data_IF_278859843971
#
_entry.id   IF_278859843971
#
_cell.length_a   1.000
_cell.length_b   1.000
_cell.length_c   1.000
_cell.angle_alpha   90.00
_cell.angle_beta   90.00
_cell.angle_gamma   90.00
#
_symmetry.space_group_name_H-M   'P 1'
#
loop_
_entity.id
_entity.type
_entity.pdbx_description
1 polymer ?
#
# COMPACT_ATOMS: atom_id res chain seq x y z
N UNK A 1 -25.74 13.87 -8.06
CA UNK A 1 -25.23 12.93 -8.76
C UNK A 1 -25.72 11.40 -7.90
N UNK A 2 -26.32 10.28 -8.70
CA UNK A 2 -27.04 9.37 -7.90
C UNK A 2 -25.85 7.88 -7.97
N UNK A 3 -25.83 7.46 -6.97
CA UNK A 3 -24.50 6.30 -6.72
C UNK A 3 -25.17 5.41 -6.17
N UNK A 4 -25.57 4.07 -7.24
CA UNK A 4 -25.97 2.72 -6.46
C UNK A 4 -24.81 1.71 -6.26
N UNK A 5 -24.56 1.28 -4.78
CA UNK A 5 -24.31 0.52 -4.28
C UNK A 5 -24.19 -0.64 -3.89
N UNK A 6 -24.57 -1.97 -4.65
CA UNK A 6 -24.13 -3.71 -3.59
C UNK A 6 -23.81 -3.90 -2.30
N UNK A 7 -24.53 -3.72 -1.23
CA UNK A 7 -24.00 -4.51 0.01
C UNK A 7 -24.39 -5.59 0.45
N UNK A 8 -24.01 -6.52 0.61
CA UNK A 8 -24.86 -7.95 1.12
C UNK A 8 -25.71 -8.26 0.79
N UNK A 9 -26.08 -8.34 -1.36
CA UNK A 9 -26.73 -8.22 -1.92
C UNK A 9 -27.89 -7.20 -1.92
N UNK A 10 -28.00 -6.54 -1.52
CA UNK A 10 -29.03 -5.45 -1.55
C UNK A 10 -28.56 -4.10 -1.67
N UNK A 11 -29.21 -3.45 -2.75
CA UNK A 11 -29.07 -1.81 -3.39
C UNK A 11 -29.21 -0.98 -2.49
N UNK A 12 -27.84 -0.19 -2.36
CA UNK A 12 -28.02 1.23 -1.37
C UNK A 12 -27.99 2.00 -2.58
N UNK A 13 -29.45 3.57 -2.35
CA UNK A 13 -28.53 4.54 -3.27
C UNK A 13 -28.30 5.76 -2.15
N UNK A 14 -27.01 6.18 -2.85
CA UNK A 14 -26.48 7.66 -2.52
C UNK A 14 -26.56 8.94 -3.21
N UNK A 15 -27.09 9.55 -2.76
CA UNK A 15 -27.16 10.78 -3.54
C UNK A 15 -25.56 11.83 -3.12
N UNK A 16 -25.09 12.43 -4.07
CA UNK A 16 -23.80 13.46 -3.88
C UNK A 16 -24.41 14.91 -4.38
N UNK A 17 -24.57 15.89 -3.37
CA UNK A 17 -25.06 17.20 -3.21
C UNK A 17 -24.59 18.48 -2.93
N UNK A 18 -24.15 19.46 -3.31
CA UNK A 18 -23.41 20.25 -2.75
C UNK A 18 -22.27 20.22 -1.77
N UNK A 19 -21.29 19.18 -2.31
CA UNK A 19 -20.14 18.69 -1.84
C UNK A 19 -20.43 17.01 -0.70
N UNK A 20 -21.71 17.03 -0.41
CA UNK A 20 -21.61 15.88 0.71
C UNK A 20 -22.24 15.01 0.04
N UNK A 21 -21.99 13.23 0.40
CA UNK A 21 -23.22 12.26 0.22
C UNK A 21 -24.13 12.17 1.24
N UNK A 22 -24.61 11.50 1.02
CA UNK A 22 -26.12 11.31 2.20
C UNK A 22 -26.62 9.87 1.15
N UNK A 23 -26.51 8.54 2.48
CA UNK A 23 -27.96 7.91 1.81
C UNK A 23 -29.35 8.33 2.27
N UNK A 24 -29.62 7.79 0.53
CA UNK A 24 -31.19 7.64 0.87
C UNK A 24 -31.90 6.52 1.05
N UNK A 25 -32.56 6.71 2.61
CA UNK A 25 -33.52 5.65 2.93
C UNK A 25 -34.94 5.81 2.21
N UNK A 26 -35.39 4.82 1.65
CA UNK A 26 -36.81 4.82 1.51
C UNK A 26 -37.70 3.88 2.18
N UNK A 27 -39.23 4.53 3.03
CA UNK A 27 -39.64 3.57 3.92
C UNK A 27 -41.06 3.70 3.41
N UNK A 28 -41.83 2.72 3.84
CA UNK A 28 -43.45 2.16 3.51
C UNK A 28 -44.34 3.27 4.46
N UNK A 29 -44.67 4.29 3.98
CA UNK A 29 -46.06 4.07 5.54
C UNK A 29 -46.43 3.28 6.23
N UNK A 30 -47.08 3.23 7.09
CA UNK A 30 -47.70 2.52 7.86
C UNK A 30 -49.18 2.98 8.18
N UNK A 31 -49.83 1.81 8.34
CA UNK A 31 -51.66 3.38 9.32
C UNK A 31 -51.03 3.42 10.40
N UNK A 32 -52.22 4.51 11.13
CA UNK A 32 -52.01 5.83 11.80
C UNK A 32 -52.02 5.07 13.33
N UNK A 33 -52.61 3.59 13.70
CA UNK A 33 -52.67 3.14 14.29
C UNK A 33 -51.75 1.94 14.62
N UNK A 34 -50.34 1.69 13.79
CA UNK A 34 -49.24 0.61 13.44
C UNK A 34 -48.09 1.59 14.76
N UNK A 35 -48.10 1.14 15.72
CA UNK A 35 -46.79 1.43 16.45
C UNK A 35 -45.97 0.92 16.71
N UNK A 36 -45.34 -0.18 15.95
CA UNK A 36 -44.78 -0.34 15.71
C UNK A 36 -43.30 -0.25 14.69
N UNK A 37 -42.18 0.16 14.65
CA UNK A 37 -41.51 1.40 14.45
C UNK A 37 -40.46 0.41 13.72
N UNK A 38 -40.64 0.43 12.34
CA UNK A 38 -39.96 0.32 11.26
C UNK A 38 -38.48 -0.01 11.31
N UNK A 39 -37.53 -0.61 11.71
CA UNK A 39 -36.42 -0.61 12.37
C UNK A 39 -35.61 -0.39 10.74
N UNK A 40 -35.13 0.85 10.55
CA UNK A 40 -34.31 1.15 9.26
C UNK A 40 -32.92 0.45 9.10
N UNK A 41 -32.53 -0.58 8.52
CA UNK A 41 -31.27 -1.38 8.25
C UNK A 41 -30.13 -0.33 7.12
N UNK A 42 -30.03 -0.22 8.69
CA UNK A 42 -28.34 0.73 7.50
C UNK A 42 -27.45 -0.29 7.13
N UNK A 43 -26.57 -0.10 5.98
CA UNK A 43 -25.61 -0.63 5.32
C UNK A 43 -24.57 -0.70 6.28
N UNK A 44 -24.32 -2.03 6.39
CA UNK A 44 -22.74 -2.15 6.95
C UNK A 44 -21.72 -1.92 6.10
N UNK A 45 -21.17 -0.99 5.71
CA UNK A 45 -20.36 -0.23 4.90
C UNK A 45 -19.84 1.26 5.53
N UNK A 46 -18.44 1.41 5.31
CA UNK A 46 -17.95 2.76 5.15
C UNK A 46 -17.45 3.19 3.72
N UNK A 47 -18.03 4.00 3.84
CA UNK A 47 -18.51 4.71 2.27
C UNK A 47 -16.86 6.06 2.53
N UNK A 48 -16.02 5.96 1.31
CA UNK A 48 -15.33 6.91 1.31
C UNK A 48 -15.41 6.90 0.20
N UNK A 49 -15.03 8.80 0.10
CA UNK A 49 -15.33 9.95 -0.77
C UNK A 49 -13.99 11.17 -0.74
N UNK A 50 -13.85 11.82 -1.99
CA UNK A 50 -13.17 12.80 -2.04
C UNK A 50 -13.90 13.90 -1.40
N UNK A 51 -13.10 15.07 -1.25
CA UNK A 51 -13.72 15.76 -0.46
C UNK A 51 -15.19 16.79 -1.24
N UNK A 52 -15.12 16.67 -2.50
CA UNK A 52 -16.33 16.97 -3.45
C UNK A 52 -17.41 15.63 -3.11
N UNK A 53 -17.36 15.11 -2.23
CA UNK A 53 -18.55 14.22 -1.63
C UNK A 53 -18.39 12.94 -2.75
N UNK A 54 -17.76 12.90 -4.07
CA UNK A 54 -17.69 11.82 -4.96
C UNK A 54 -17.55 10.62 -4.11
N UNK A 55 -18.20 9.01 -4.42
CA UNK A 55 -17.71 8.19 -3.70
C UNK A 55 -16.55 7.41 -4.45
N UNK A 56 -15.68 7.25 -3.89
CA UNK A 56 -14.69 6.22 -4.44
C UNK A 56 -14.28 4.81 -4.34
N UNK A 57 -14.72 4.37 -3.06
CA UNK A 57 -14.83 3.10 -2.91
C UNK A 57 -15.58 2.44 -1.26
N UNK A 58 -15.66 1.51 -0.76
CA UNK A 58 -16.09 1.11 0.78
C UNK A 58 -15.73 -0.13 1.12
N UNK A 59 -15.16 0.37 2.45
CA UNK A 59 -15.18 -0.88 3.48
C UNK A 59 -15.74 -1.29 3.85
N UNK A 60 -15.45 -2.73 4.59
CA UNK A 60 -16.52 -3.40 5.61
C UNK A 60 -15.79 -2.87 6.79
N UNK A 61 -16.45 -2.99 7.88
CA UNK A 61 -16.35 -2.68 9.15
C UNK A 61 -16.19 -4.05 9.76
N UNK A 62 -15.42 -3.89 11.12
CA UNK A 62 -15.36 -4.68 11.73
C UNK A 62 -16.13 -4.94 12.80
N UNK A 63 -16.26 -6.08 13.56
CA UNK A 63 -16.90 -6.15 14.78
C UNK A 63 -16.62 -5.02 15.87
N UNK A 64 -17.22 -4.71 16.90
CA UNK A 64 -16.92 -3.30 17.47
C UNK A 64 -16.84 -1.66 16.64
N UNK A 65 -16.97 -1.77 15.52
CA UNK A 65 -16.89 -0.54 14.37
C UNK A 65 -18.72 0.00 14.42
N UNK A 66 -18.81 1.20 14.13
CA UNK A 66 -19.78 1.55 13.30
C UNK A 66 -20.34 1.06 12.30
N UNK A 67 -21.22 0.35 11.96
CA UNK A 67 -21.84 -0.35 11.01
C UNK A 67 -22.09 0.70 9.74
N UNK A 68 -22.32 2.06 9.90
CA UNK A 68 -21.99 2.75 8.92
C UNK A 68 -21.39 4.43 9.16
N UNK A 69 -20.80 4.61 8.05
CA UNK A 69 -20.12 5.86 7.99
C UNK A 69 -19.87 6.64 7.05
N UNK A 70 -20.10 7.64 6.64
CA UNK A 70 -19.31 8.35 5.26
C UNK A 70 -18.23 9.06 5.47
N UNK A 71 -16.60 9.20 4.58
CA UNK A 71 -15.22 9.78 5.11
C UNK A 71 -14.98 10.38 3.70
N UNK A 72 -13.91 10.79 3.86
CA UNK A 72 -13.16 11.46 3.33
C UNK A 72 -11.86 10.44 3.49
N UNK A 73 -11.03 10.47 2.34
CA UNK A 73 -9.90 9.72 1.91
C UNK A 73 -8.52 10.49 3.03
N UNK A 74 -8.72 11.33 3.02
CA UNK A 74 -8.08 12.46 4.46
C UNK A 74 -8.23 11.82 5.56
N UNK A 75 -9.80 11.64 5.78
CA UNK A 75 -9.93 11.07 7.64
C UNK A 75 -9.54 9.89 7.60
N UNK A 76 -9.76 9.01 6.37
CA UNK A 76 -9.74 7.88 6.86
C UNK A 76 -7.85 7.33 6.80
N UNK A 77 -7.28 8.11 5.90
CA UNK A 77 -5.62 8.47 6.58
C UNK A 77 -5.18 8.97 7.49
N UNK A 78 -5.70 9.30 8.47
CA UNK A 78 -5.70 10.15 9.61
C UNK A 78 -6.04 8.69 10.58
N UNK A 79 -7.26 8.12 10.39
CA UNK A 79 -7.19 7.18 11.01
C UNK A 79 -6.82 5.89 11.01
N UNK A 80 -5.40 5.83 9.93
CA UNK A 80 -4.58 4.83 9.73
C UNK A 80 -5.15 3.65 8.70
N UNK A 81 -6.68 3.53 8.86
CA UNK A 81 -7.16 2.53 8.00
C UNK A 81 -6.66 2.26 6.75
N UNK A 82 -6.04 1.11 6.61
CA UNK A 82 -6.00 0.21 5.47
C UNK A 82 -6.72 -1.00 4.77
N UNK A 83 -6.58 -1.54 3.34
CA UNK A 83 -6.77 -2.29 3.18
C UNK A 83 -6.95 -3.40 2.34
N UNK A 84 -5.26 -3.28 2.31
CA UNK A 84 -4.50 -4.12 1.17
C UNK A 84 -3.70 -5.24 1.61
N UNK A 85 -3.40 -4.85 3.15
CA UNK A 85 -2.50 -6.04 4.26
C UNK A 85 -3.49 -6.15 5.06
N UNK A 86 -4.08 -7.80 4.75
CA UNK A 86 -5.19 -8.45 5.78
C UNK A 86 -4.69 -8.96 7.40
N UNK A 87 -3.35 -8.78 7.19
CA UNK A 87 -2.55 -9.21 8.45
C UNK A 87 -1.61 -7.82 9.36
N UNK A 88 -1.97 -6.87 8.41
CA UNK A 88 -1.89 -5.65 9.29
C UNK A 88 -2.93 -5.08 9.99
N UNK A 89 -2.08 -4.52 10.84
CA UNK A 89 -3.33 -3.64 12.19
C UNK A 89 -4.02 -2.47 11.64
N UNK A 90 -5.14 -2.00 12.00
CA UNK A 90 -6.48 -1.43 10.99
C UNK A 90 -6.98 -1.90 9.62
N UNK A 91 -6.64 -2.65 9.42
CA UNK A 91 -6.92 -3.32 8.21
C UNK A 91 -8.83 -3.34 8.22
N UNK A 92 -9.26 -3.41 6.84
CA UNK A 92 -10.86 -3.40 6.89
C UNK A 92 -10.64 -3.69 5.18
N UNK A 93 -11.48 -5.00 4.89
CA UNK A 93 -12.36 -5.37 3.61
C UNK A 93 -12.60 -4.26 2.67
N UNK A 94 -11.45 -4.38 1.47
CA UNK A 94 -12.40 -3.65 0.17
C UNK A 94 -13.46 -4.39 -0.28
N UNK A 95 -14.73 -3.97 -0.50
CA UNK A 95 -15.75 -4.73 -0.78
C UNK A 95 -16.34 -3.82 -1.95
N UNK A 96 -15.81 -2.66 -2.02
CA UNK A 96 -16.55 -1.14 -3.45
C UNK A 96 -15.34 -1.03 -3.98
N UNK A 97 -15.27 -1.04 -5.17
CA UNK A 97 -14.56 0.14 -6.21
C UNK A 97 -15.43 1.17 -7.02
N UNK A 98 -15.24 1.95 -7.12
CA UNK A 98 -16.47 2.99 -8.07
C UNK A 98 -16.36 2.67 -8.96
N UNK A 99 -16.85 2.09 -10.07
CA UNK A 99 -16.99 1.43 -11.67
C UNK A 99 -16.36 2.16 -12.79
N UNK A 100 -16.32 3.76 -12.31
CA UNK A 100 -16.08 4.94 -13.10
C UNK A 100 -14.57 5.10 -12.28
N UNK A 101 -13.67 4.50 -11.46
CA UNK A 101 -12.56 4.89 -11.42
C UNK A 101 -11.55 4.69 -12.11
N UNK A 102 -11.60 3.71 -13.60
CA UNK A 102 -10.77 3.36 -14.19
C UNK A 102 -10.77 4.17 -15.59
N UNK A 103 -12.34 4.93 -15.95
CA UNK A 103 -12.74 5.77 -16.61
C UNK A 103 -11.85 6.73 -17.02
N UNK A 104 -10.93 7.16 -18.10
CA UNK A 104 -10.66 8.90 -18.26
C UNK A 104 -11.69 9.87 -18.29
N UNK A 105 -11.34 10.80 -17.54
CA UNK A 105 -12.81 11.94 -17.76
C UNK A 105 -13.48 11.54 -16.68
N UNK A 106 -13.84 10.80 -16.10
CA UNK A 106 -14.32 10.96 -15.07
C UNK A 106 -14.21 11.47 -13.87
N UNK A 107 -14.95 12.05 -12.90
CA UNK A 107 -14.72 13.04 -11.81
C UNK A 107 -13.70 12.07 -10.73
N UNK A 108 -14.61 10.78 -10.66
CA UNK A 108 -13.72 9.63 -9.77
C UNK A 108 -12.71 9.17 -10.57
N UNK A 109 -12.36 9.09 -11.94
CA UNK A 109 -10.66 9.17 -12.04
C UNK A 109 -9.66 10.20 -11.50
N UNK A 110 -9.87 11.38 -11.24
CA UNK A 110 -9.09 12.21 -10.51
C UNK A 110 -8.88 12.11 -9.37
N UNK A 111 -9.58 10.78 -8.87
CA UNK A 111 -9.34 10.72 -7.30
C UNK A 111 -8.07 10.07 -7.06
N UNK A 112 -7.05 9.16 -8.29
CA UNK A 112 -6.14 8.52 -8.23
C UNK A 112 -5.29 8.50 -9.16
N UNK A 113 -4.01 8.96 -8.49
CA UNK A 113 -2.92 8.54 -9.95
C UNK A 113 -2.69 6.85 -10.23
N UNK A 114 -3.28 6.98 -11.65
CA UNK A 114 -3.34 5.28 -12.09
C UNK A 114 -1.44 5.34 -12.49
N UNK A 115 -1.27 4.12 -11.86
CA UNK A 115 -0.29 3.82 -12.20
C UNK A 115 -0.36 1.77 -12.15
N UNK A 116 0.71 1.37 -12.92
CA UNK A 116 0.92 -0.09 -13.21
C UNK A 116 1.86 -0.95 -12.16
N UNK A 117 1.68 -2.10 -11.99
CA UNK A 117 2.84 -2.46 -11.14
C UNK A 117 4.21 -2.80 -12.31
N UNK A 118 4.40 -2.49 -13.16
CA UNK A 118 5.37 -2.28 -14.30
C UNK A 118 5.79 -1.46 -14.28
N UNK A 119 5.44 0.09 -14.20
CA UNK A 119 5.82 1.21 -13.85
C UNK A 119 6.59 0.96 -12.47
N UNK A 120 5.75 0.58 -11.00
CA UNK A 120 6.86 0.44 -10.05
C UNK A 120 7.90 -0.56 -9.98
N UNK A 121 7.81 -1.37 -10.68
CA UNK A 121 8.65 -2.35 -10.86
C UNK A 121 9.94 -1.61 -11.96
N UNK A 122 9.53 -1.20 -12.97
CA UNK A 122 10.87 -0.34 -13.51
C UNK A 122 11.34 0.89 -13.00
N UNK A 123 11.01 1.69 -12.06
CA UNK A 123 10.66 2.35 -10.75
C UNK A 123 12.31 1.45 -9.65
N UNK A 124 11.41 0.35 -9.49
CA UNK A 124 12.32 -0.11 -8.38
C UNK A 124 13.57 -0.79 -8.48
N UNK A 125 14.14 -1.14 -9.57
CA UNK A 125 14.79 -2.31 -10.00
C UNK A 125 16.08 -1.20 -10.46
N UNK A 126 16.19 0.34 -10.74
CA UNK A 126 17.19 0.99 -10.86
C UNK A 126 17.72 1.39 -9.41
N UNK A 127 19.08 0.72 -9.21
CA UNK A 127 20.16 0.37 -8.40
C UNK A 127 20.34 2.17 -7.78
N UNK A 128 20.54 2.77 -6.87
CA UNK A 128 20.19 3.91 -6.07
C UNK A 128 21.02 3.89 -4.67
N UNK A 129 21.51 4.91 -4.60
CA UNK A 129 22.18 4.57 -2.78
C UNK A 129 21.03 5.55 -1.91
N UNK A 130 21.01 4.64 -0.92
CA UNK A 130 20.86 5.02 0.37
C UNK A 130 19.69 6.25 0.51
N UNK A 131 20.75 6.96 0.19
CA UNK A 131 19.87 9.13 1.01
C UNK A 131 19.02 8.68 -0.76
N UNK A 132 19.05 8.48 -1.53
CA UNK A 132 17.97 8.95 -2.77
C UNK A 132 16.51 8.69 -2.84
N UNK A 133 16.33 7.83 -1.56
CA UNK A 133 14.87 8.11 -0.74
C UNK A 133 14.16 8.47 -0.06
N UNK A 134 15.16 9.77 0.06
CA UNK A 134 14.06 10.40 0.87
C UNK A 134 13.60 12.06 0.29
N UNK A 135 12.45 12.12 0.59
CA UNK A 135 11.91 13.04 0.22
C UNK A 135 12.40 14.13 -1.03
N UNK A 136 11.69 13.91 -2.00
CA UNK A 136 12.12 14.89 -3.23
C UNK A 136 13.28 14.36 -3.90
N UNK A 137 13.78 12.89 -3.70
CA UNK A 137 15.08 12.60 -4.02
C UNK A 137 14.69 11.81 -5.53
N UNK A 138 15.39 10.95 -5.80
CA UNK A 138 15.11 10.31 -6.94
C UNK A 138 14.32 9.55 -7.43
N UNK A 139 14.72 8.38 -5.63
CA UNK A 139 14.18 7.52 -5.13
C UNK A 139 12.58 7.54 -4.62
N UNK A 140 12.67 8.65 -4.39
CA UNK A 140 11.32 9.25 -3.92
C UNK A 140 10.05 9.17 -4.40
N UNK A 141 9.94 7.43 -4.53
CA UNK A 141 8.32 7.32 -5.92
C UNK A 141 7.34 8.02 -5.30
N UNK A 142 7.03 8.29 -4.70
CA UNK A 142 5.51 9.19 -4.01
C UNK A 142 5.73 10.42 -4.70
N UNK A 143 6.76 11.00 -4.71
CA UNK A 143 6.92 12.64 -5.24
C UNK A 143 7.18 12.79 -6.45
N UNK A 144 7.61 11.51 -7.07
CA UNK A 144 8.19 11.54 -8.41
C UNK A 144 6.67 11.68 -9.60
N UNK A 145 6.51 12.11 -10.35
CA UNK A 145 5.70 12.09 -11.86
C UNK A 145 5.68 10.53 -12.50
N UNK A 146 6.67 10.10 -12.41
CA UNK A 146 6.66 8.46 -13.13
C UNK A 146 5.61 7.48 -11.96
N UNK A 147 5.63 7.74 -10.36
CA UNK A 147 5.00 7.39 -9.59
C UNK A 147 3.78 8.35 -8.64
N UNK A 148 3.47 8.23 -7.31
CA UNK A 148 2.61 8.98 -6.52
C UNK A 148 2.32 9.83 -7.38
N UNK A 149 3.30 11.01 -8.00
CA UNK A 149 2.95 12.59 -8.12
C UNK A 149 2.36 13.59 -7.22
N UNK A 150 2.37 13.30 -5.68
CA UNK A 150 1.92 13.81 -4.29
C UNK A 150 0.59 13.15 -4.45
N UNK A 151 -0.12 12.58 -4.94
CA UNK A 151 -1.48 11.89 -4.42
C UNK A 151 -1.85 11.00 -3.43
N UNK A 152 -2.75 11.24 -2.64
CA UNK A 152 -2.72 10.53 -1.69
C UNK A 152 -3.10 8.93 -1.78
N UNK A 153 -3.77 8.68 -3.17
CA UNK A 153 -4.25 7.14 -3.61
C UNK A 153 -3.45 7.25 -4.67
N UNK A 154 -3.18 5.83 -5.03
CA UNK A 154 -2.95 5.18 -6.58
C UNK A 154 -4.07 4.54 -6.24
N UNK A 155 -4.32 4.25 -8.40
CA UNK A 155 -5.22 2.74 -8.64
C UNK A 155 -4.33 2.37 -9.26
N UNK A 156 -4.15 0.89 -8.84
CA UNK A 156 -3.33 -0.42 -9.43
C UNK A 156 -4.07 -1.63 -10.14
N UNK A 157 -4.54 -1.82 -11.40
CA UNK A 157 -4.89 -3.00 -11.34
C UNK A 157 -6.56 -3.04 -11.03
N UNK A 158 -6.92 -1.69 -10.58
CA UNK A 158 -8.16 -1.62 -10.66
C UNK A 158 -8.80 -1.57 -8.75
N UNK A 159 -7.83 -1.17 -8.08
CA UNK A 159 -7.56 -1.37 -6.66
C UNK A 159 -6.75 0.04 -6.55
N UNK A 160 -7.66 0.21 -5.14
CA UNK A 160 -7.02 2.01 -4.77
C UNK A 160 -5.70 1.47 -3.42
N UNK A 161 -4.92 1.85 -3.98
CA UNK A 161 -3.91 2.28 -2.36
C UNK A 161 -3.04 3.35 -2.11
N UNK A 162 -2.90 3.23 -0.56
CA UNK A 162 -2.14 4.43 -0.35
C UNK A 162 -1.04 4.79 -0.84
N UNK A 163 -0.22 5.62 -1.31
CA UNK A 163 0.60 6.00 -2.20
C UNK A 163 1.59 5.56 -1.45
N UNK A 164 1.99 6.19 0.02
CA UNK A 164 2.97 5.91 0.96
C UNK A 164 3.26 4.40 0.85
N UNK A 165 1.83 3.60 1.06
CA UNK A 165 2.39 1.88 1.27
C UNK A 165 3.14 1.80 -0.29
N UNK A 166 2.35 1.95 -1.05
CA UNK A 166 3.22 1.60 -2.31
C UNK A 166 4.64 1.83 -2.43
N UNK A 167 5.26 3.16 -2.01
CA UNK A 167 5.80 3.60 -2.36
C UNK A 167 7.28 3.20 -1.06
N UNK A 168 6.58 2.27 -0.47
CA UNK A 168 8.03 1.72 0.25
C UNK A 168 8.77 0.39 -0.06
N UNK A 169 7.81 -0.12 -1.37
CA UNK A 169 8.53 -1.21 -2.23
C UNK A 169 9.86 -0.76 -3.19
N UNK A 170 10.15 0.29 -3.89
CA UNK A 170 11.67 0.83 -4.05
C UNK A 170 12.39 0.59 -3.37
N UNK A 171 12.10 1.75 -2.17
CA UNK A 171 13.15 1.50 -0.78
C UNK A 171 13.66 -0.38 -0.55
N UNK A 172 12.43 -0.84 -0.42
CA UNK A 172 12.83 -2.47 0.05
C UNK A 172 13.73 -3.13 -1.02
N UNK A 173 13.09 -3.14 -2.02
CA UNK A 173 13.98 -3.77 -3.00
C UNK A 173 15.58 -2.99 -3.11
N UNK A 174 15.71 -2.13 -3.05
CA UNK A 174 16.95 -1.42 -3.49
C UNK A 174 17.84 -2.32 -1.60
N UNK A 175 17.19 -1.56 -0.80
CA UNK A 175 17.76 -1.86 0.25
C UNK A 175 17.77 -3.87 0.79
N UNK A 176 17.30 -4.61 -0.14
CA UNK A 176 17.15 -6.42 -0.32
C UNK A 176 18.82 -6.65 -0.70
N UNK A 177 18.65 -5.76 -1.86
CA UNK A 177 19.49 -5.54 -2.94
C UNK A 177 21.20 -5.57 -2.18
N UNK A 178 20.95 -4.33 -1.34
CA UNK A 178 22.65 -3.95 -0.47
C UNK A 178 22.61 -4.82 0.52
N UNK A 179 21.79 -5.81 1.15
CA UNK A 179 22.10 -6.59 1.57
C UNK A 179 22.74 -8.14 1.59
N UNK A 180 21.93 -8.29 0.29
CA UNK A 180 22.53 -9.48 -0.77
C UNK A 180 23.70 -9.85 -0.83
N UNK A 181 24.01 -8.63 -1.52
CA UNK A 181 25.34 -8.18 -1.84
C UNK A 181 26.44 -8.31 -1.12
N UNK A 182 26.52 -7.29 0.59
CA UNK A 182 26.76 -7.87 1.56
C UNK A 182 27.24 -9.28 2.31
N UNK A 183 25.77 -9.81 2.48
CA UNK A 183 25.75 -10.69 3.03
C UNK A 183 26.15 -12.09 2.46
N UNK A 184 25.83 -12.34 1.16
CA UNK A 184 25.41 -13.51 0.40
C UNK A 184 24.51 -14.64 0.80
N UNK A 185 23.62 -14.03 1.79
CA UNK A 185 22.33 -14.92 2.41
C UNK A 185 21.19 -14.24 1.94
N UNK A 186 19.95 -14.86 1.18
CA UNK A 186 19.09 -14.25 1.16
C UNK A 186 18.10 -13.79 2.64
N UNK A 187 18.10 -15.08 2.78
CA UNK A 187 17.08 -14.95 4.17
C UNK A 187 17.51 -13.84 5.16
N UNK A 188 18.89 -13.70 5.41
CA UNK A 188 19.59 -13.06 6.14
C UNK A 188 19.40 -11.20 5.50
N UNK A 189 19.19 -11.22 4.33
CA UNK A 189 19.11 -9.91 3.54
C UNK A 189 17.69 -9.65 3.64
N UNK A 190 16.50 -10.57 3.37
CA UNK A 190 14.97 -9.88 3.79
C UNK A 190 14.85 -9.48 5.20
N UNK A 191 15.60 -10.48 6.14
CA UNK A 191 15.36 -9.77 7.51
C UNK A 191 15.91 -8.80 8.13
N UNK A 192 17.06 -8.47 7.17
CA UNK A 192 17.88 -6.74 7.83
C UNK A 192 17.06 -5.74 7.06
N UNK A 193 16.19 -6.32 5.56
CA UNK A 193 15.67 -5.03 4.90
C UNK A 193 14.36 -4.66 5.83
N UNK A 194 13.52 -5.79 6.72
CA UNK A 194 12.46 -5.44 7.22
C UNK A 194 13.24 -4.65 8.49
N UNK A 195 14.38 -5.31 8.99
CA UNK A 195 15.08 -3.71 10.49
C UNK A 195 14.93 -2.87 10.14
N UNK A 196 15.60 -2.70 8.87
CA UNK A 196 16.04 -1.49 8.75
C UNK A 196 14.74 -0.74 7.88
N UNK A 197 13.53 -1.29 7.29
CA UNK A 197 11.94 -0.12 7.15
C UNK A 197 12.09 -0.46 8.69
N UNK A 198 11.74 -1.05 9.74
CA UNK A 198 11.11 0.19 10.88
C UNK A 198 11.99 1.15 11.84
N UNK A 199 13.59 0.50 11.34
CA UNK A 199 14.60 2.02 12.46
C UNK A 199 14.15 3.06 11.10
N UNK A 200 13.84 3.35 9.83
CA UNK A 200 14.61 3.81 9.16
C UNK A 200 13.02 4.49 8.74
N UNK A 201 11.59 3.76 9.32
CA UNK A 201 9.88 3.91 8.90
C UNK A 201 9.57 5.09 9.70
N UNK A 202 10.23 6.02 10.29
CA UNK A 202 9.56 7.23 11.12
C UNK A 202 10.38 8.60 10.23
N UNK A 203 11.19 8.31 9.17
CA UNK A 203 11.83 9.14 8.31
C UNK A 203 12.63 10.09 8.69
N UNK A 204 12.95 9.96 10.21
CA UNK A 204 13.90 11.28 10.85
C UNK A 204 15.41 10.21 11.29
N UNK A 205 15.72 11.44 10.68
CA UNK A 205 17.75 10.91 10.87
C UNK A 205 18.22 10.63 12.45
N UNK A 206 17.61 11.19 12.87
CA UNK A 206 18.35 11.88 14.61
C UNK A 206 17.79 11.63 15.90
N UNK A 207 16.31 11.04 15.67
CA UNK A 207 15.24 10.25 17.07
C UNK A 207 15.92 8.34 17.20
N UNK A 208 16.07 8.20 17.98
CA UNK A 208 15.62 6.74 18.44
C UNK A 208 14.44 6.36 17.48
N UNK A 209 14.55 5.10 17.31
CA UNK A 209 13.54 4.27 16.50
C UNK A 209 12.11 4.64 17.49
N UNK A 210 11.11 5.06 17.98
CA UNK A 210 10.17 5.03 18.07
C UNK A 210 9.58 3.73 17.57
N UNK A 211 9.65 3.00 19.30
CA UNK A 211 9.06 1.15 18.96
C UNK A 211 7.58 0.90 18.73
N UNK A 212 7.20 2.14 17.96
CA UNK A 212 5.57 1.86 16.92
C UNK A 212 5.37 1.19 17.05
N UNK A 213 3.93 0.29 16.51
CA UNK A 213 3.25 -1.00 16.59
C UNK A 213 3.93 -1.87 15.39
N UNK A 214 4.82 -2.83 15.72
CA UNK A 214 5.27 -3.28 14.18
C UNK A 214 4.58 -3.77 13.55
N UNK A 215 3.36 -3.87 13.51
CA UNK A 215 1.97 -4.82 12.60
C UNK A 215 1.49 -3.57 11.41
N UNK A 216 1.90 -2.45 11.32
CA UNK A 216 1.99 -1.48 10.26
C UNK A 216 1.68 -1.90 8.87
N UNK A 217 0.84 -1.00 8.33
CA UNK A 217 0.64 -2.11 6.93
C UNK A 217 2.81 -1.34 5.52
N UNK A 218 3.50 -0.42 5.94
CA UNK A 218 3.99 -0.17 5.95
C UNK A 218 5.47 -1.62 6.33
N UNK A 219 5.69 -2.10 7.03
CA UNK A 219 6.47 -2.82 7.42
C UNK A 219 6.06 -4.13 6.18
N UNK A 220 4.62 -4.78 6.21
CA UNK A 220 4.25 -5.53 5.64
C UNK A 220 4.42 -5.00 3.63
N UNK A 221 4.27 -3.83 3.57
CA UNK A 221 4.57 -3.61 2.12
C UNK A 221 6.20 -3.67 1.68
N UNK A 222 7.40 -3.42 2.43
CA UNK A 222 8.42 -3.48 2.99
C UNK A 222 9.17 -4.90 2.65
N UNK A 223 8.22 -6.08 3.31
CA UNK A 223 8.75 -7.22 3.16
C UNK A 223 8.02 -7.98 1.88
N UNK A 224 6.94 -7.66 1.44
CA UNK A 224 6.30 -7.62 0.33
C UNK A 224 7.30 -7.24 -0.93
N UNK A 225 8.44 -6.25 -0.68
CA UNK A 225 9.44 -5.51 -1.88
C UNK A 225 10.32 -6.27 -1.51
N UNK A 226 10.95 -6.65 -0.08
CA UNK A 226 12.15 -7.62 -0.09
C UNK A 226 11.92 -9.17 -0.64
N UNK A 227 10.94 -9.59 -0.77
CA UNK A 227 9.87 -10.94 -0.69
C UNK A 227 10.30 -11.08 -2.53
N UNK A 228 9.55 -10.01 -3.14
CA UNK A 228 9.45 -9.80 -5.08
C UNK A 228 11.44 -10.20 -4.88
N UNK A 229 12.04 -8.98 -4.33
CA UNK A 229 13.37 -9.48 -5.27
C UNK A 229 14.08 -9.43 -5.07
N UNK A 230 13.90 -11.09 -3.89
CA UNK A 230 14.49 -12.42 -3.44
C UNK A 230 14.76 -13.09 -4.25
N UNK A 231 12.88 -13.19 -5.32
CA UNK A 231 12.74 -14.40 -6.55
C UNK A 231 12.88 -13.42 -7.59
N UNK A 232 13.23 -11.78 -8.10
CA UNK A 232 13.18 -11.40 -8.85
C UNK A 232 15.18 -10.62 -9.75
N UNK A 233 15.70 -11.01 -8.52
CA UNK A 233 16.98 -10.90 -8.67
C UNK A 233 18.17 -12.05 -8.64
N UNK A 234 19.34 -12.11 -9.59
CA UNK A 234 20.23 -12.73 -9.41
C UNK A 234 21.47 -12.68 -9.07
N UNK A 235 22.05 -12.76 -7.42
CA UNK A 235 23.49 -12.28 -7.49
C UNK A 235 24.67 -13.35 -8.75
N UNK A 236 25.21 -11.79 -8.85
CA UNK A 236 26.43 -12.09 -9.57
C UNK A 236 27.53 -11.96 -9.04
N UNK A 237 28.85 -13.01 -8.75
CA UNK A 237 30.24 -12.57 -7.59
C UNK A 237 31.18 -12.93 -9.74
N UNK A 238 31.85 -11.66 -8.80
CA UNK A 238 32.93 -11.63 -9.65
C UNK A 238 34.24 -11.35 -8.83
N UNK A 239 35.19 -12.05 -9.67
CA UNK A 239 36.61 -12.69 -8.91
C UNK A 239 37.69 -10.91 -10.16
N UNK A 240 38.04 -9.82 -9.48
CA UNK A 240 39.09 -9.03 -10.18
C UNK A 240 40.20 -9.14 -9.23
N UNK A 241 41.30 -9.12 -10.41
CA UNK A 241 42.55 -8.85 -10.15
C UNK A 241 42.15 -7.19 -10.23
N UNK A 242 42.97 -6.27 -8.92
CA UNK A 242 43.09 -5.38 -8.90
C UNK A 242 44.77 -5.02 -8.56
N UNK A 243 45.56 -4.20 -9.02
CA UNK A 243 46.54 -3.59 -8.56
C UNK A 243 46.78 -2.47 -7.90
N UNK A 244 47.13 -2.48 -6.57
CA UNK A 244 47.34 -1.78 -5.72
C UNK A 244 48.88 -1.82 -4.95
N UNK A 245 49.18 -0.25 -5.06
CA UNK A 245 50.98 -0.26 -5.18
C UNK A 245 51.80 -1.01 -5.69
N UNK A 246 51.06 -1.02 -7.41
CA UNK A 246 51.93 -2.62 -8.33
C UNK A 246 51.46 -4.05 -7.71
N UNK A 247 51.21 -4.44 -6.53
CA UNK A 247 51.21 -5.69 -6.03
C UNK A 247 49.42 -6.01 -6.54
N UNK A 248 49.46 -7.25 -7.39
CA UNK A 248 48.34 -7.57 -7.38
C UNK A 248 47.35 -8.41 -6.37
N UNK A 249 46.23 -8.03 -6.42
CA UNK A 249 44.96 -8.41 -5.13
C UNK A 249 43.86 -8.73 -6.04
N UNK A 250 43.31 -10.33 -5.51
CA UNK A 250 41.88 -10.86 -6.00
C UNK A 250 40.86 -9.65 -5.12
N UNK A 251 40.09 -9.26 -5.46
CA UNK A 251 38.97 -8.83 -4.88
C UNK A 251 37.66 -9.59 -5.48
N UNK A 252 36.95 -9.93 -4.36
CA UNK A 252 35.56 -10.57 -4.94
C UNK A 252 34.14 -9.20 -4.97
N UNK A 253 34.02 -9.27 -6.29
CA UNK A 253 32.57 -7.89 -6.18
C UNK A 253 31.25 -9.14 -6.33
N UNK A 254 30.36 -7.80 -5.73
CA UNK A 254 29.17 -8.57 -5.43
C UNK A 254 28.03 -7.64 -6.30
N UNK A 255 27.11 -8.20 -7.25
CA UNK A 255 25.95 -7.46 -8.09
C UNK A 255 25.17 -8.23 -7.87
N UNK A 256 23.52 -7.71 -7.34
CA UNK A 256 22.51 -8.16 -7.56
C UNK A 256 21.66 -7.93 -8.49
N UNK A 257 21.92 -8.52 -10.02
CA UNK A 257 21.49 -7.99 -11.25
C UNK A 257 19.75 -8.37 -11.17
N UNK A 258 18.77 -7.56 -11.93
CA UNK A 258 17.69 -7.93 -12.41
C UNK A 258 17.53 -8.99 -13.47
N UNK A 259 16.19 -9.94 -12.66
CA UNK A 259 16.15 -11.69 -13.57
C UNK A 259 15.04 -11.47 -13.61
N UNK A 260 13.85 -11.09 -14.61
CA UNK A 260 12.11 -10.99 -13.99
C UNK A 260 11.92 -12.80 -13.67
N UNK A 261 10.70 -12.95 -12.87
CA UNK A 261 10.63 -14.20 -12.91
C UNK A 261 8.83 -13.88 -12.60
N UNK A 262 8.49 -13.01 -12.05
CA UNK A 262 7.14 -12.66 -11.68
C UNK A 262 6.42 -11.62 -10.57
N UNK A 263 5.56 -11.20 -11.19
CA UNK A 263 5.12 -9.82 -10.18
C UNK A 263 4.24 -10.17 -8.97
N UNK A 264 3.66 -11.42 -8.87
CA UNK A 264 2.95 -12.36 -7.91
C UNK A 264 3.02 -11.80 -6.17
N UNK A 265 4.32 -11.34 -5.85
CA UNK A 265 4.53 -11.32 -4.51
C UNK A 265 4.11 -9.69 -4.33
N UNK A 266 4.31 -8.52 -5.47
CA UNK A 266 4.06 -7.33 -5.17
C UNK A 266 2.21 -7.48 -5.51
N UNK A 267 1.57 -8.38 -6.16
CA UNK A 267 0.42 -8.03 -6.20
C UNK A 267 -0.81 -9.07 -5.37
N UNK A 268 0.00 -9.84 -4.19
CA UNK A 268 -0.56 -10.36 -3.18
C UNK A 268 -0.17 -10.15 -1.66
N UNK A 269 -1.51 -10.03 -0.54
CA UNK A 269 -1.07 -10.09 0.73
C UNK A 269 0.34 -10.92 0.83
N UNK A 270 0.96 -10.46 2.18
CA UNK A 270 1.65 -11.07 2.53
C UNK A 270 1.02 -12.32 3.74
N UNK A 271 1.60 -13.73 3.59
CA UNK A 271 1.44 -14.72 4.49
C UNK A 271 1.41 -15.19 5.42
N UNK A 272 0.97 -15.52 6.38
CA UNK A 272 1.34 -16.10 7.59
C UNK A 272 2.74 -16.82 8.10
N UNK A 273 2.78 -17.45 6.76
CA UNK A 273 4.17 -17.65 6.88
C UNK A 273 5.66 -17.05 6.49
N UNK A 274 4.92 -16.19 5.48
CA UNK A 274 6.01 -15.03 5.58
C UNK A 274 6.52 -14.39 6.80
N UNK A 275 5.09 -14.02 7.50
CA UNK A 275 5.35 -13.10 8.62
C UNK A 275 6.18 -14.16 9.90
N UNK A 276 5.68 -15.52 10.07
CA UNK A 276 6.80 -16.32 10.65
C UNK A 276 8.26 -16.83 10.83
N UNK A 277 8.46 -16.92 9.30
CA UNK A 277 9.56 -16.25 8.93
C UNK A 277 10.89 -15.34 9.01
N UNK A 278 9.50 -13.98 8.23
CA UNK A 278 10.34 -13.04 8.20
C UNK A 278 10.10 -11.69 9.26
N UNK A 279 8.69 -11.75 9.62
CA UNK A 279 8.53 -10.60 10.47
C UNK A 279 9.00 -9.80 11.72
N UNK A 280 10.20 -9.23 11.41
CA UNK A 280 11.24 -9.03 12.41
C UNK A 280 10.67 -8.19 13.36
N UNK A 281 8.82 -7.66 13.17
CA UNK A 281 8.35 -6.67 14.05
C UNK A 281 7.56 -7.60 15.38
N UNK A 282 7.51 -8.87 14.94
CA UNK A 282 6.86 -10.24 15.81
C UNK A 282 7.69 -10.36 16.53
N UNK A 283 9.25 -10.09 17.39
CA UNK A 283 9.86 -9.92 17.86
C UNK A 283 9.94 -9.19 19.15
#
# INVERSE_FOLDING_TARGET
>A
MKTVIVVDGINHVFLTEGGATKLKLEAETTEATDVAGAQLKLPDIWLITRKNGTPIFGLRPESGDKAFRILTAEKLYEEKIQWFEPLARYYRRLIWVNPESTRKGADVYLAYKHVTWGELIEFAIVDRLSISFHSLLPGDWKKSDKGGDGYLLVLMQDQPYWTDGIGQIPYAVNTFRKYWRETRNKDLAIRKTGETGIRWGSGKFYEPAETGPGDVYDNFMILRGALWASENFRLEVKQHTILDRGIPYEIETADAVYAPTSKTRLTRPISQSDIDRYGVWQR
#
